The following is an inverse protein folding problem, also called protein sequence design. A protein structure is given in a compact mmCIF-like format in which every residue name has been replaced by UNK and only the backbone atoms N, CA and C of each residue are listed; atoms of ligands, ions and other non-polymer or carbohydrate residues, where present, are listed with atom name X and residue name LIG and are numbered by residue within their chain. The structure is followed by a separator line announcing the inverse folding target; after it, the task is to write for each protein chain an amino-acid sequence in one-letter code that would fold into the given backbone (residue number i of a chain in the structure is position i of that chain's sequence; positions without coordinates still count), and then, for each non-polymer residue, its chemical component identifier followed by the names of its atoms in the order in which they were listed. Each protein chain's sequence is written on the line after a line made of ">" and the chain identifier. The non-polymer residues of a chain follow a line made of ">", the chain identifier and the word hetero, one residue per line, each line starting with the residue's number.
data_IF_500786558429
#
_entry.id   IF_500786558429
#
_cell.length_a   1.000
_cell.length_b   1.000
_cell.length_c   1.000
_cell.angle_alpha   90.00
_cell.angle_beta   90.00
_cell.angle_gamma   90.00
#
_symmetry.space_group_name_H-M   'P 1'
#
loop_
_entity.id
_entity.type
_entity.pdbx_description
1 polymer ?
#
# COMPACT_ATOMS: atom_id res chain seq x y z
N UNK A 1 32.83 39.77 -6.28
CA UNK A 1 31.57 40.18 -6.49
C UNK A 1 30.75 38.70 -7.13
N UNK A 2 30.85 37.48 -6.40
CA UNK A 2 30.95 36.02 -6.89
C UNK A 2 29.70 35.13 -5.86
N UNK A 3 30.19 36.07 -4.39
CA UNK A 3 29.67 35.25 -3.22
C UNK A 3 28.28 35.73 -2.99
N UNK A 4 28.02 36.83 -3.09
CA UNK A 4 26.31 37.24 -2.89
C UNK A 4 25.78 37.28 -4.53
N UNK A 5 25.98 37.13 -5.25
CA UNK A 5 25.22 36.81 -6.38
C UNK A 5 24.59 35.07 -6.20
N UNK A 6 25.84 34.11 -5.58
CA UNK A 6 25.59 33.11 -5.15
C UNK A 6 24.68 32.67 -4.17
N UNK A 7 24.86 33.78 -3.17
CA UNK A 7 23.57 33.59 -1.93
C UNK A 7 22.25 34.12 -2.21
N UNK A 8 22.27 35.30 -3.21
CA UNK A 8 20.90 35.14 -3.69
C UNK A 8 20.59 34.29 -4.80
N UNK A 9 20.82 33.68 -5.28
CA UNK A 9 20.52 32.85 -6.22
C UNK A 9 19.92 31.46 -5.75
N UNK A 10 21.01 31.07 -4.28
CA UNK A 10 20.20 30.09 -3.14
C UNK A 10 19.16 30.32 -2.38
N UNK A 11 19.10 32.05 -1.90
CA UNK A 11 17.95 32.37 -1.44
C UNK A 11 16.32 32.25 -2.44
N UNK A 12 16.83 32.51 -3.93
CA UNK A 12 15.70 32.39 -4.92
C UNK A 12 15.06 31.25 -5.29
N UNK A 13 16.21 30.07 -4.94
CA UNK A 13 15.81 28.43 -4.84
C UNK A 13 15.24 28.30 -3.59
N UNK A 14 15.52 28.98 -2.48
CA UNK A 14 14.88 28.57 -1.17
C UNK A 14 13.27 29.21 -1.22
N UNK A 15 13.17 30.29 -1.78
CA UNK A 15 11.71 31.27 -1.63
C UNK A 15 10.75 30.33 -1.91
N UNK A 16 10.72 29.42 -3.39
CA UNK A 16 9.34 28.54 -3.30
C UNK A 16 9.36 27.74 -1.56
N UNK A 17 9.92 27.58 -1.23
CA UNK A 17 9.59 25.97 0.28
C UNK A 17 9.65 27.42 1.36
N UNK A 18 9.30 28.51 1.34
CA UNK A 18 9.05 29.86 1.93
C UNK A 18 7.30 30.44 2.39
N UNK A 19 6.58 29.86 1.21
CA UNK A 19 5.77 30.54 0.68
C UNK A 19 4.22 29.22 0.77
N UNK A 20 4.42 28.06 1.44
CA UNK A 20 3.59 27.33 2.13
C UNK A 20 2.34 27.48 2.97
N UNK A 21 3.06 28.23 3.75
CA UNK A 21 2.24 28.70 4.86
C UNK A 21 1.65 30.25 4.47
N UNK A 22 0.65 29.76 4.10
CA UNK A 22 -0.86 31.05 4.02
C UNK A 22 -1.91 30.72 3.10
N UNK A 23 -2.52 29.64 2.93
CA UNK A 23 -3.91 29.49 2.55
C UNK A 23 -4.57 29.01 3.20
N UNK A 24 -4.88 29.98 4.84
CA UNK A 24 -5.62 29.12 5.91
C UNK A 24 -7.09 29.04 4.93
N UNK A 25 -7.47 27.57 4.54
CA UNK A 25 -9.16 27.68 4.13
C UNK A 25 -9.58 27.28 5.38
N UNK A 26 -10.41 27.59 5.96
CA UNK A 26 -11.00 27.21 7.61
C UNK A 26 -12.06 25.57 6.36
N UNK A 27 -11.33 24.60 6.97
CA UNK A 27 -12.23 23.70 6.85
C UNK A 27 -10.36 22.37 6.83
N UNK A 28 -9.20 22.32 7.70
CA UNK A 28 -8.89 21.11 7.61
C UNK A 28 -9.87 20.09 8.18
N UNK A 29 -10.86 19.66 7.46
CA UNK A 29 -11.04 18.11 7.94
C UNK A 29 -9.49 17.09 7.44
N UNK A 30 -9.34 16.37 8.48
CA UNK A 30 -8.82 15.36 8.09
C UNK A 30 -8.98 14.70 6.35
N UNK A 31 -7.82 14.51 6.07
CA UNK A 31 -7.86 13.88 4.68
C UNK A 31 -8.14 12.69 4.65
N UNK A 32 -9.66 12.01 4.17
CA UNK A 32 -10.37 10.95 4.00
C UNK A 32 -10.00 9.71 3.01
N UNK A 33 -9.38 8.79 3.33
CA UNK A 33 -9.11 7.92 2.24
C UNK A 33 -10.23 6.47 2.14
N UNK A 34 -10.11 5.53 1.02
CA UNK A 34 -10.57 4.15 1.22
C UNK A 34 -9.67 3.13 2.09
N UNK A 35 -10.24 2.79 2.96
CA UNK A 35 -9.21 2.14 4.10
C UNK A 35 -9.50 1.03 4.17
N UNK A 36 -8.22 -0.25 4.47
CA UNK A 36 -8.27 -1.34 4.24
C UNK A 36 -6.70 -1.63 3.79
N UNK A 37 -7.23 -2.78 2.32
CA UNK A 37 -5.44 -3.51 2.64
C UNK A 37 -5.51 -2.99 0.90
N UNK A 38 -4.86 -2.88 0.27
CA UNK A 38 -4.53 -2.45 -1.14
C UNK A 38 -3.02 -3.45 -1.67
N UNK A 39 -2.95 -3.72 -2.81
CA UNK A 39 -1.60 -4.52 -3.28
C UNK A 39 -1.17 -4.12 -4.96
N UNK A 40 -0.20 -2.86 -5.08
CA UNK A 40 0.24 -2.96 -6.00
C UNK A 40 1.78 -3.20 -6.35
N UNK A 41 1.71 -4.00 -7.38
CA UNK A 41 3.64 -4.39 -7.34
C UNK A 41 3.99 -2.89 -8.27
N UNK A 42 5.46 -2.90 -7.73
CA UNK A 42 6.01 -1.48 -8.46
C UNK A 42 6.67 -2.53 -9.52
N UNK A 43 7.52 -3.77 -9.71
CA UNK A 43 8.51 -4.15 -10.42
C UNK A 43 8.44 -4.51 -11.67
N UNK A 44 7.03 -5.17 -11.62
CA UNK A 44 6.59 -6.58 -12.39
C UNK A 44 4.96 -6.43 -12.27
N UNK A 45 4.43 -7.51 -13.12
CA UNK A 45 2.95 -6.45 -13.45
C UNK A 45 2.37 -8.62 -13.22
N UNK A 46 1.49 -8.87 -12.49
CA UNK A 46 0.67 -9.97 -11.99
C UNK A 46 -0.26 -10.20 -13.01
N UNK A 47 -0.26 -11.15 -13.67
CA UNK A 47 -1.68 -12.08 -14.23
C UNK A 47 -2.31 -13.38 -13.17
N UNK A 48 -3.42 -13.54 -13.33
CA UNK A 48 -4.26 -14.45 -12.14
C UNK A 48 -5.70 -13.76 -12.50
N UNK A 49 -6.30 -15.40 -12.57
CA UNK A 49 -7.64 -15.48 -12.84
C UNK A 49 -8.88 -15.36 -11.94
N UNK A 50 -8.28 -15.26 -10.15
CA UNK A 50 -9.12 -15.39 -9.44
C UNK A 50 -8.28 -14.67 -7.83
N UNK A 51 -9.51 -13.17 -7.41
CA UNK A 51 -8.63 -12.78 -6.08
C UNK A 51 -10.10 -12.94 -5.12
N UNK A 52 -9.18 -11.96 -4.10
CA UNK A 52 -10.07 -12.86 -2.41
C UNK A 52 -9.92 -11.56 -1.75
N UNK A 53 -11.04 -10.87 -1.43
CA UNK A 53 -10.57 -9.83 0.17
C UNK A 53 -11.80 -10.72 1.25
N UNK A 54 -10.91 -11.00 2.33
CA UNK A 54 -11.49 -11.43 3.52
C UNK A 54 -11.72 -10.40 4.78
N UNK A 55 -12.76 -10.03 5.57
CA UNK A 55 -12.95 -9.52 6.84
C UNK A 55 -13.22 -10.08 7.87
N UNK A 56 -12.63 -10.34 9.01
CA UNK A 56 -13.49 -10.50 9.92
C UNK A 56 -13.76 -9.53 11.12
N UNK A 57 -15.20 -9.18 11.12
CA UNK A 57 -15.56 -8.11 11.75
C UNK A 57 -16.14 -8.22 13.20
N UNK A 58 -15.32 -8.08 14.15
CA UNK A 58 -15.87 -8.12 15.47
C UNK A 58 -16.53 -7.10 16.03
N UNK A 59 -16.58 -5.55 15.61
CA UNK A 59 -17.68 -4.94 15.83
C UNK A 59 -17.27 -4.01 14.63
N UNK A 60 -18.70 -3.44 14.49
CA UNK A 60 -18.76 -1.87 14.13
C UNK A 60 -20.13 -1.23 13.93
N UNK A 61 -19.55 0.14 13.88
CA UNK A 61 -20.37 0.95 13.85
C UNK A 61 -20.39 1.78 12.41
N UNK A 62 -21.60 2.57 11.71
CA UNK A 62 -21.30 2.91 10.53
C UNK A 62 -22.53 5.09 10.79
N UNK A 63 -21.48 5.42 10.73
CA UNK A 63 -22.14 7.19 11.06
C UNK A 63 -22.61 7.75 10.14
N UNK A 64 -22.58 8.98 9.95
CA UNK A 64 -23.46 9.80 8.88
C UNK A 64 -22.14 9.55 7.39
N UNK A 65 -22.84 9.36 6.42
CA UNK A 65 -21.78 9.87 4.82
C UNK A 65 -22.00 10.53 4.13
N UNK A 66 -21.12 11.69 3.84
CA UNK A 66 -21.18 12.99 3.04
C UNK A 66 -20.64 13.12 2.03
N UNK A 67 -21.19 13.60 0.51
CA UNK A 67 -20.42 13.74 -0.38
C UNK A 67 -19.20 14.61 -0.29
N UNK A 68 -18.34 14.16 -1.58
CA UNK A 68 -17.10 14.92 -1.61
C UNK A 68 -17.26 16.82 -1.49
N UNK A 69 -18.25 17.26 -1.46
CA UNK A 69 -19.01 18.65 -1.25
C UNK A 69 -19.33 19.40 0.07
N UNK A 70 -19.10 18.20 0.78
CA UNK A 70 -19.43 18.22 2.77
C UNK A 70 -21.17 18.17 2.85
N UNK A 71 -22.02 17.80 1.82
CA UNK A 71 -23.26 17.50 1.94
C UNK A 71 -23.53 16.33 2.23
N UNK A 72 -24.83 15.86 3.38
CA UNK A 72 -24.34 14.94 4.16
C UNK A 72 -25.40 14.37 2.74
N UNK A 73 -25.42 13.11 3.23
CA UNK A 73 -25.73 11.96 1.67
C UNK A 73 -26.50 10.72 2.38
N UNK A 74 -26.18 10.21 3.51
CA UNK A 74 -27.02 9.15 4.01
C UNK A 74 -26.33 8.81 5.33
N UNK A 75 -26.91 8.15 6.25
CA UNK A 75 -26.57 7.60 7.32
C UNK A 75 -26.31 5.64 7.99
N UNK A 76 -25.67 5.38 8.35
CA UNK A 76 -25.74 4.10 8.79
C UNK A 76 -25.21 3.15 7.47
N UNK A 77 -24.90 3.71 6.50
CA UNK A 77 -24.13 2.49 5.24
C UNK A 77 -22.98 2.97 4.69
N UNK A 78 -22.51 1.84 4.50
CA UNK A 78 -21.24 2.00 4.47
C UNK A 78 -20.22 0.67 3.12
N UNK A 79 -19.57 0.77 2.41
CA UNK A 79 -19.34 0.09 1.34
C UNK A 79 -17.99 -0.74 1.97
N UNK A 80 -17.70 -1.98 1.68
CA UNK A 80 -16.74 -2.83 1.45
C UNK A 80 -16.61 -3.17 -0.20
N UNK A 81 -15.20 -3.03 -0.52
CA UNK A 81 -14.97 -3.00 -1.58
C UNK A 81 -14.15 -4.02 -2.60
N UNK A 82 -14.34 -5.07 -3.03
CA UNK A 82 -12.99 -6.01 -3.30
C UNK A 82 -13.02 -5.34 -5.01
N UNK A 83 -12.14 -4.34 -5.35
CA UNK A 83 -11.73 -3.97 -6.71
C UNK A 83 -10.40 -4.52 -7.86
N UNK A 84 -10.19 -4.82 -8.67
CA UNK A 84 -9.48 -5.33 -9.64
C UNK A 84 -9.75 -5.18 -10.74
N UNK A 85 -8.40 -4.93 -11.73
CA UNK A 85 -8.60 -4.78 -13.31
C UNK A 85 -8.23 -5.90 -13.96
N UNK A 86 -9.51 -6.57 -15.06
CA UNK A 86 -9.42 -7.13 -15.82
C UNK A 86 -8.56 -6.55 -17.04
N UNK A 87 -7.16 -7.56 -17.24
CA UNK A 87 -6.74 -6.99 -18.64
C UNK A 87 -6.30 -5.37 -19.27
N UNK A 88 -6.34 -5.01 -17.66
CA UNK A 88 -6.05 -3.32 -17.86
C UNK A 88 -7.16 -2.76 -18.40
N UNK A 89 -8.24 -3.35 -18.42
CA UNK A 89 -9.64 -2.88 -19.56
C UNK A 89 -10.71 -2.54 -18.81
N UNK A 90 -11.48 -3.51 -18.04
CA UNK A 90 -11.99 -3.52 -16.91
C UNK A 90 -12.38 -3.36 -15.40
N UNK A 91 -12.49 -2.44 -14.94
CA UNK A 91 -12.22 -1.97 -14.05
C UNK A 91 -13.36 -2.99 -12.91
N UNK A 92 -13.27 -3.75 -12.71
CA UNK A 92 -14.36 -4.65 -11.66
C UNK A 92 -14.44 -4.17 -10.18
N UNK A 93 -15.22 -3.92 -10.13
CA UNK A 93 -15.83 -3.86 -8.16
C UNK A 93 -16.87 -5.07 -7.22
N UNK A 94 -16.59 -5.83 -7.29
CA UNK A 94 -17.27 -6.39 -6.15
C UNK A 94 -17.80 -5.90 -4.82
N UNK A 95 -19.00 -5.27 -4.69
CA UNK A 95 -19.32 -4.33 -3.36
C UNK A 95 -20.58 -5.24 -2.26
N UNK A 96 -19.91 -5.05 -1.32
CA UNK A 96 -20.89 -4.96 -0.18
C UNK A 96 -21.51 -3.53 0.20
N UNK A 97 -22.20 -3.56 0.18
CA UNK A 97 -23.27 -2.53 1.19
C UNK A 97 -23.72 -2.95 2.17
N UNK A 98 -23.02 -2.14 3.63
CA UNK A 98 -23.74 -2.83 4.59
C UNK A 98 -24.47 -1.32 5.34
N UNK A 99 -25.22 -2.04 5.74
CA UNK A 99 -26.81 -1.04 6.19
C UNK A 99 -26.64 -1.26 7.75
N UNK A 100 -26.41 -0.46 8.57
CA UNK A 100 -26.51 -0.45 9.88
C UNK A 100 -27.80 -0.62 10.77
N UNK A 101 -28.59 -2.01 10.97
CA UNK A 101 -29.81 -1.89 11.73
C UNK A 101 -29.73 -1.67 13.31
N UNK A 102 -28.92 -2.30 13.93
CA UNK A 102 -28.28 -1.96 14.93
C UNK A 102 -26.55 -2.60 15.16
N UNK A 103 -26.17 -2.01 16.01
CA UNK A 103 -24.82 -2.30 16.52
C UNK A 103 -24.19 -4.16 16.71
N UNK A 104 -25.13 -4.69 15.88
CA UNK A 104 -25.39 -6.12 16.03
C UNK A 104 -25.69 -6.73 14.71
N UNK A 105 -26.28 -6.17 14.11
CA UNK A 105 -27.22 -6.54 13.29
C UNK A 105 -27.21 -5.46 11.70
N UNK A 106 -27.03 -6.72 10.31
CA UNK A 106 -26.53 -5.10 9.31
C UNK A 106 -27.13 -5.65 8.29
N UNK A 107 -28.30 -5.53 7.21
CA UNK A 107 -28.18 -5.75 6.02
C UNK A 107 -27.09 -5.04 4.79
N UNK A 108 -27.04 -6.59 3.87
CA UNK A 108 -26.32 -6.30 3.33
C UNK A 108 -26.80 -6.61 2.27
N UNK A 109 -26.39 -5.62 1.17
CA UNK A 109 -26.72 -5.74 -0.39
C UNK A 109 -25.46 -5.59 -0.82
N UNK A 110 -25.74 -6.91 -2.03
CA UNK A 110 -24.52 -6.90 -3.13
C UNK A 110 -24.37 -6.18 -4.37
N UNK A 111 -23.38 -5.22 -4.74
CA UNK A 111 -23.49 -4.39 -5.62
C UNK A 111 -22.25 -4.70 -6.78
N UNK A 112 -22.61 -4.63 -7.67
CA UNK A 112 -21.14 -4.95 -8.78
C UNK A 112 -21.44 -3.44 -9.56
N UNK A 113 -20.10 -2.42 -10.02
CA UNK A 113 -19.59 -2.15 -10.72
C UNK A 113 -18.70 -2.28 -11.68
N UNK A 114 -19.36 -2.76 -13.15
CA UNK A 114 -17.91 -2.84 -13.88
C UNK A 114 -17.90 -1.91 -14.76
N UNK A 115 -16.09 -1.12 -14.93
CA UNK A 115 -16.53 -0.05 -15.91
C UNK A 115 -15.44 -0.62 -17.25
N UNK A 116 -16.36 -0.38 -18.14
CA UNK A 116 -15.51 -0.28 -19.57
C UNK A 116 -14.03 1.08 -19.96
N UNK A 117 -12.93 0.61 -19.63
CA UNK A 117 -12.30 1.68 -19.57
C UNK A 117 -12.05 1.77 -21.41
N UNK A 118 -12.56 1.07 -22.38
CA UNK A 118 -12.29 1.41 -23.74
C UNK A 118 -13.57 2.06 -24.23
N UNK A 119 -14.59 2.17 -23.96
CA UNK A 119 -15.72 3.01 -24.40
C UNK A 119 -17.07 2.34 -23.41
N UNK A 120 -18.13 1.90 -24.36
CA UNK A 120 -19.07 1.43 -23.99
C UNK A 120 -19.63 -0.06 -24.05
N UNK A 121 -19.97 -0.72 -23.36
CA UNK A 121 -20.58 -2.22 -23.77
C UNK A 121 -21.34 -2.12 -24.66
N UNK A 122 -20.39 -3.13 -25.47
CA UNK A 122 -22.01 -4.08 -26.68
C UNK A 122 -22.57 -5.38 -26.56
N UNK A 123 -22.01 -5.81 -25.55
CA UNK A 123 -22.46 -7.48 -25.60
C UNK A 123 -23.34 -7.25 -24.10
N UNK A 124 -23.68 -6.34 -23.10
CA UNK A 124 -24.88 -6.19 -22.25
C UNK A 124 -25.52 -5.36 -22.51
N UNK A 125 -26.68 -5.76 -22.08
CA UNK A 125 -27.66 -4.73 -23.05
C UNK A 125 -28.97 -4.46 -21.72
N UNK A 126 -28.54 -4.88 -20.75
CA UNK A 126 -29.11 -4.30 -19.15
C UNK A 126 -27.97 -4.16 -18.81
N UNK A 127 -28.47 -2.92 -17.51
CA UNK A 127 -27.49 -2.68 -16.15
C UNK A 127 -26.56 -1.90 -16.81
N UNK A 128 -26.62 -1.18 -18.03
CA UNK A 128 -25.80 -0.54 -18.63
C UNK A 128 -25.79 0.34 -18.78
N UNK A 129 -25.03 1.62 -18.60
CA UNK A 129 -24.84 2.97 -19.15
C UNK A 129 -23.59 3.40 -19.28
N UNK A 130 -23.73 4.84 -19.52
CA UNK A 130 -22.38 5.33 -19.79
C UNK A 130 -21.84 6.61 -19.15
N UNK A 131 -20.50 6.89 -19.09
CA UNK A 131 -20.38 7.83 -17.83
C UNK A 131 -19.10 8.15 -18.97
N UNK A 132 -18.75 9.53 -19.26
CA UNK A 132 -17.98 9.85 -20.09
C UNK A 132 -17.28 9.69 -21.20
N UNK A 133 -18.13 8.90 -21.71
CA UNK A 133 -17.88 7.70 -23.16
C UNK A 133 -17.92 6.01 -22.33
N UNK A 134 -17.52 6.24 -20.92
CA UNK A 134 -16.83 4.98 -20.79
C UNK A 134 -18.50 4.36 -20.75
N UNK A 135 -18.14 2.95 -20.68
CA UNK A 135 -19.53 1.76 -20.16
C UNK A 135 -19.16 1.59 -19.03
N UNK A 136 -20.53 1.75 -18.47
CA UNK A 136 -21.09 1.35 -16.81
C UNK A 136 -21.78 0.20 -16.79
N UNK A 137 -21.61 -0.77 -16.50
CA UNK A 137 -22.93 -1.55 -15.55
C UNK A 137 -22.63 -1.75 -14.53
N UNK A 138 -23.77 -1.79 -13.99
CA UNK A 138 -24.19 -1.67 -12.41
C UNK A 138 -25.22 -2.55 -12.16
N UNK A 139 -25.14 -3.22 -11.98
CA UNK A 139 -26.07 -4.37 -10.89
C UNK A 139 -26.46 -4.10 -9.61
N UNK A 140 -27.43 -4.37 -8.91
CA UNK A 140 -28.17 -4.71 -7.33
C UNK A 140 -28.42 -6.68 -7.44
N UNK A 141 -27.44 -7.01 -6.85
CA UNK A 141 -27.75 -8.01 -6.39
C UNK A 141 -28.60 -8.60 -5.01
N UNK A 142 -28.31 -9.95 -4.63
CA UNK A 142 -28.97 -10.40 -3.56
C UNK A 142 -28.92 -9.14 -2.12
N UNK A 143 -29.60 -9.11 -1.20
CA UNK A 143 -29.58 -8.71 0.00
C UNK A 143 -30.11 -9.50 1.47
N UNK A 144 -29.48 -10.07 2.16
CA UNK A 144 -29.86 -10.55 3.18
C UNK A 144 -28.91 -10.07 4.74
N UNK A 145 -29.84 -10.22 5.73
CA UNK A 145 -29.08 -9.81 6.74
C UNK A 145 -27.87 -10.74 7.81
N UNK A 146 -27.25 -10.31 8.08
CA UNK A 146 -26.09 -10.82 8.95
C UNK A 146 -25.78 -10.25 10.41
N UNK A 147 -25.16 -11.04 11.50
CA UNK A 147 -24.77 -10.74 12.77
C UNK A 147 -23.57 -11.03 13.48
N UNK A 148 -23.10 -9.40 14.16
CA UNK A 148 -21.83 -9.59 14.26
C UNK A 148 -21.22 -10.77 15.61
N UNK A 149 -20.22 -11.05 15.68
CA UNK A 149 -19.20 -10.90 14.65
C UNK A 149 -19.55 -11.73 13.46
N UNK A 150 -18.73 -11.63 12.50
CA UNK A 150 -18.80 -11.77 11.18
C UNK A 150 -17.56 -12.04 10.36
N UNK A 151 -17.48 -13.23 9.72
CA UNK A 151 -15.95 -14.24 8.78
C UNK A 151 -17.17 -13.18 7.26
N UNK A 152 -16.63 -12.89 6.65
CA UNK A 152 -17.55 -12.69 5.09
C UNK A 152 -15.76 -12.12 3.98
N UNK A 153 -15.94 -12.61 2.48
CA UNK A 153 -15.30 -12.28 2.25
C UNK A 153 -15.73 -11.97 0.81
N UNK A 154 -15.41 -11.23 -0.47
CA UNK A 154 -15.62 -10.92 -1.58
C UNK A 154 -14.57 -11.16 -2.51
N UNK A 155 -14.99 -12.10 -3.43
CA UNK A 155 -13.91 -12.61 -4.74
C UNK A 155 -14.76 -12.22 -6.29
N UNK A 156 -13.78 -12.62 -6.89
CA UNK A 156 -14.05 -12.73 -8.40
C UNK A 156 -13.21 -13.65 -9.01
N UNK A 157 -13.80 -14.25 -10.01
CA UNK A 157 -13.46 -15.32 -10.67
C UNK A 157 -13.17 -15.06 -12.12
N UNK A 158 -12.25 -14.61 -13.32
CA UNK A 158 -11.87 -14.62 -15.05
C UNK A 158 -11.66 -15.34 -15.33
N UNK A 159 -11.91 -16.92 -15.00
CA UNK A 159 -11.28 -17.79 -16.23
C UNK A 159 -11.90 -18.67 -17.09
N UNK A 160 -13.14 -18.36 -17.24
CA UNK A 160 -13.90 -19.06 -18.44
C UNK A 160 -15.40 -17.63 -18.45
N UNK A 161 -15.81 -17.05 -17.46
CA UNK A 161 -16.48 -15.91 -17.30
C UNK A 161 -15.89 -14.69 -16.27
N UNK A 162 -16.97 -13.85 -15.94
CA UNK A 162 -16.49 -12.99 -14.33
C UNK A 162 -17.47 -13.16 -13.44
N UNK A 163 -17.30 -14.17 -12.95
CA UNK A 163 -18.05 -14.08 -11.59
C UNK A 163 -17.62 -13.29 -10.56
N UNK A 164 -18.61 -12.93 -9.84
CA UNK A 164 -19.00 -12.19 -9.14
C UNK A 164 -19.48 -12.77 -7.66
N UNK A 165 -19.16 -12.61 -6.34
CA UNK A 165 -19.52 -13.45 -4.94
C UNK A 165 -19.09 -13.47 -3.87
N UNK A 166 -19.17 -13.78 -2.94
CA UNK A 166 -19.13 -13.67 -1.64
C UNK A 166 -19.16 -14.88 -0.68
N UNK A 167 -18.50 -14.89 0.03
CA UNK A 167 -18.13 -15.81 1.24
C UNK A 167 -19.07 -15.22 2.50
N UNK A 168 -19.89 -16.25 2.93
CA UNK A 168 -20.32 -15.81 4.55
C UNK A 168 -20.27 -17.22 5.08
N UNK A 169 -20.04 -16.79 6.80
CA UNK A 169 -19.99 -18.65 7.11
C UNK A 169 -19.34 -19.89 6.70
N UNK A 170 -18.27 -19.52 6.25
CA UNK A 170 -17.74 -20.58 5.03
C UNK A 170 -18.41 -21.21 4.21
N UNK A 171 -19.65 -20.49 3.27
CA UNK A 171 -20.36 -20.66 2.54
C UNK A 171 -20.25 -19.72 1.40
N UNK A 172 -20.05 -20.43 -0.23
CA UNK A 172 -19.52 -19.25 -0.77
C UNK A 172 -20.88 -19.36 -1.83
N UNK A 173 -21.25 -18.02 -2.24
CA UNK A 173 -22.04 -17.86 -3.22
C UNK A 173 -21.62 -16.97 -4.85
N UNK A 174 -22.18 -17.35 -6.00
CA UNK A 174 -22.09 -16.65 -6.85
C UNK A 174 -23.28 -15.84 -7.01
N UNK A 175 -23.20 -14.56 -7.24
CA UNK A 175 -24.31 -13.97 -7.25
C UNK A 175 -24.62 -13.26 -8.96
N UNK A 176 -23.33 -13.34 -9.49
CA UNK A 176 -23.69 -12.64 -10.83
C UNK A 176 -22.36 -13.59 -11.77
N UNK A 177 -22.73 -13.79 -13.29
CA UNK A 177 -21.83 -13.93 -14.02
C UNK A 177 -21.86 -12.86 -15.35
N UNK A 178 -21.36 -12.47 -15.72
CA UNK A 178 -20.81 -11.68 -16.59
C UNK A 178 -20.37 -12.46 -18.01
N UNK A 179 -20.65 -12.57 -19.47
CA UNK A 179 -19.51 -12.87 -20.12
C UNK A 179 -18.38 -12.02 -20.66
N UNK A 180 -17.48 -11.78 -20.10
CA UNK A 180 -16.24 -11.19 -19.59
C UNK A 180 -15.47 -12.39 -18.94
N UNK A 181 -14.05 -12.33 -19.52
CA UNK A 181 -13.30 -13.56 -18.90
C UNK A 181 -11.72 -12.74 -19.35
N UNK A 182 -10.77 -13.38 -18.67
CA UNK A 182 -8.86 -12.76 -18.65
C UNK A 182 -8.48 -12.65 -17.58
N UNK A 183 -7.37 -11.79 -17.27
CA UNK A 183 -6.64 -12.34 -16.23
C UNK A 183 -6.77 -10.54 -15.68
N UNK A 184 -6.97 -11.34 -14.36
CA UNK A 184 -7.15 -9.92 -13.50
C UNK A 184 -5.67 -9.74 -13.33
N UNK A 185 -5.33 -8.35 -14.19
CA UNK A 185 -3.79 -7.52 -14.01
C UNK A 185 -3.59 -7.00 -12.64
N UNK A 186 -2.73 -6.68 -12.17
CA UNK A 186 -1.80 -6.54 -10.90
C UNK A 186 -0.86 -5.96 -11.07
N UNK A 187 -0.77 -4.28 -10.79
CA UNK A 187 0.26 -4.03 -11.08
C UNK A 187 0.58 -3.18 -12.50
N UNK A 188 0.92 -2.03 -13.19
CA UNK A 188 1.33 -1.50 -13.99
C UNK A 188 0.22 -0.53 -14.24
N UNK A 189 -0.10 0.12 -15.33
CA UNK A 189 -1.26 1.08 -15.50
C UNK A 189 -2.33 0.22 -16.96
N UNK A 190 -3.63 0.68 -16.63
CA UNK A 190 -4.62 0.36 -17.27
C UNK A 190 -4.85 1.29 -18.76
N UNK A 191 -5.48 0.83 -19.62
CA UNK A 191 -5.67 1.71 -20.41
C UNK A 191 -5.95 3.29 -21.09
N UNK A 192 -6.35 3.72 -19.45
CA UNK A 192 -6.54 5.15 -19.40
C UNK A 192 -5.41 5.74 -18.20
N UNK A 193 -4.41 4.92 -17.98
CA UNK A 193 -3.74 5.27 -16.84
C UNK A 193 -3.51 5.45 -15.48
N UNK A 194 -5.10 4.34 -15.32
CA UNK A 194 -5.38 4.04 -13.94
C UNK A 194 -4.34 3.24 -13.38
N UNK A 195 -4.01 3.21 -12.00
CA UNK A 195 -3.21 1.89 -11.30
C UNK A 195 -4.24 0.93 -11.26
N UNK A 196 -3.54 -0.53 -11.33
CA UNK A 196 -3.95 -1.83 -11.63
C UNK A 196 -3.68 -2.47 -9.80
N UNK A 197 -4.39 -2.14 -9.36
CA UNK A 197 -4.27 -2.39 -7.80
C UNK A 197 -5.02 -3.32 -7.41
N UNK A 198 -4.79 -4.20 -6.70
CA UNK A 198 -6.13 -5.33 -6.00
C UNK A 198 -6.22 -4.28 -4.35
N UNK A 199 -7.52 -4.05 -4.54
CA UNK A 199 -7.49 -3.45 -3.20
C UNK A 199 -9.49 -4.11 -2.25
N UNK A 200 -9.10 -4.24 -1.06
CA UNK A 200 -10.28 -4.64 -0.31
C UNK A 200 -10.25 -3.71 1.13
N UNK A 201 -11.10 -2.43 0.34
CA UNK A 201 -11.11 -1.38 0.93
C UNK A 201 -12.42 -0.84 1.42
N UNK A 202 -12.58 -0.31 2.43
CA UNK A 202 -13.71 -0.02 3.04
C UNK A 202 -13.76 1.77 2.60
N UNK A 203 -15.46 1.96 2.58
CA UNK A 203 -15.64 3.72 1.44
C UNK A 203 -16.87 3.70 2.13
N UNK A 204 -17.47 5.03 1.60
CA UNK A 204 -18.44 5.77 1.93
C UNK A 204 -19.94 4.98 0.85
N UNK A 205 -20.82 4.96 0.77
CA UNK A 205 -21.84 4.07 0.37
C UNK A 205 -22.30 4.00 -1.23
N UNK A 206 -21.31 5.30 -1.84
CA UNK A 206 -21.28 5.55 -3.19
C UNK A 206 -20.98 7.04 -3.87
N UNK A 207 -20.76 7.33 -5.30
CA UNK A 207 -20.62 8.79 -5.46
C UNK A 207 -19.90 9.20 -4.79
N UNK A 208 -18.52 8.96 -4.41
CA UNK A 208 -17.90 9.18 -4.26
C UNK A 208 -17.62 9.82 -2.61
N UNK A 209 -18.66 9.10 -1.95
CA UNK A 209 -18.55 9.58 -0.57
C UNK A 209 -17.90 9.08 0.46
N UNK A 210 -17.96 10.04 1.85
CA UNK A 210 -17.14 10.04 3.02
C UNK A 210 -17.79 9.30 3.62
N UNK A 211 -17.39 8.62 4.91
CA UNK A 211 -18.53 7.91 5.41
C UNK A 211 -17.87 7.57 7.38
N UNK A 212 -18.43 8.33 8.24
CA UNK A 212 -17.77 7.86 9.53
C UNK A 212 -17.85 6.63 9.74
N UNK A 213 -16.87 5.77 10.36
CA UNK A 213 -16.64 4.69 11.09
C UNK A 213 -16.06 4.40 12.68
N UNK A 214 -16.83 3.20 13.26
CA UNK A 214 -15.49 2.60 13.76
C UNK A 214 -15.94 1.14 13.89
N UNK A 215 -14.88 0.53 14.52
CA UNK A 215 -14.56 -1.07 15.10
C UNK A 215 -13.62 -1.96 15.00
N UNK A 216 -13.53 -3.12 15.14
CA UNK A 216 -12.43 -3.71 15.65
C UNK A 216 -12.54 -4.87 14.15
N UNK A 217 -11.78 -4.81 12.98
CA UNK A 217 -11.67 -5.66 12.35
C UNK A 217 -10.18 -6.30 12.07
N UNK A 218 -9.71 -7.54 11.28
CA UNK A 218 -8.71 -7.98 10.58
C UNK A 218 -9.03 -8.50 8.67
N UNK A 219 -8.29 -7.90 7.84
CA UNK A 219 -8.50 -7.89 6.72
C UNK A 219 -7.20 -8.43 5.90
N UNK A 220 -7.40 -9.46 5.32
CA UNK A 220 -6.56 -9.96 4.28
C UNK A 220 -6.65 -10.26 2.31
N UNK A 221 -5.97 -10.00 1.69
CA UNK A 221 -6.15 -9.73 0.50
C UNK A 221 -5.22 -10.96 -0.34
N UNK A 222 -6.39 -12.02 -1.65
CA UNK A 222 -5.21 -13.05 -1.79
C UNK A 222 -5.22 -12.89 -2.95
N UNK A 223 -4.26 -13.57 -4.01
CA UNK A 223 -4.65 -13.38 -5.32
C UNK A 223 -4.13 -14.80 -5.90
N UNK A 224 -4.71 -15.75 -6.73
CA UNK A 224 -4.25 -17.29 -7.27
C UNK A 224 -3.14 -17.19 -8.06
N UNK A 225 -2.33 -18.32 -7.76
CA UNK A 225 -1.26 -18.27 -8.26
C UNK A 225 -0.56 -19.90 -8.22
N UNK A 226 -0.07 -20.09 -9.49
CA UNK A 226 -0.20 -22.31 -9.50
C UNK A 226 -1.03 -22.74 -8.60
N UNK A 227 -2.03 -22.43 -8.44
CA UNK A 227 -3.20 -23.25 -8.17
C UNK A 227 -3.28 -23.36 -6.40
N UNK A 228 -2.46 -22.17 -5.84
CA UNK A 228 -2.93 -21.78 -4.79
C UNK A 228 -2.85 -20.23 -4.28
N UNK A 229 -3.95 -19.65 -3.08
CA UNK A 229 -4.15 -18.43 -2.88
C UNK A 229 -2.64 -18.18 -2.36
N UNK A 230 -2.48 -17.07 -2.71
CA UNK A 230 -1.02 -16.27 -2.16
C UNK A 230 -1.28 -14.52 -1.69
N UNK A 231 -0.55 -14.81 -0.07
CA UNK A 231 -0.39 -13.84 0.16
C UNK A 231 0.41 -12.45 -0.43
N UNK A 232 -0.21 -11.20 -1.05
CA UNK A 232 0.63 -10.10 -1.79
C UNK A 232 1.81 -10.18 -0.93
N UNK A 233 3.26 -9.81 -1.56
CA UNK A 233 4.62 -9.60 -0.90
C UNK A 233 4.54 -8.18 -1.08
N UNK A 234 3.66 -7.08 -1.18
CA UNK A 234 3.60 -5.66 -0.56
C UNK A 234 1.72 -5.67 -0.04
N UNK A 235 1.73 -4.59 0.92
CA UNK A 235 0.62 -4.48 0.82
C UNK A 235 0.48 -2.89 1.52
N UNK A 236 -0.40 -1.73 1.27
CA UNK A 236 -0.58 -0.65 1.83
C UNK A 236 -2.05 -0.30 2.65
N UNK A 237 -1.91 0.46 3.32
CA UNK A 237 -3.26 0.50 4.16
C UNK A 237 -4.54 1.19 3.70
N UNK A 238 -4.32 2.19 2.07
CA UNK A 238 -5.69 2.47 1.40
C UNK A 238 -5.30 1.96 -0.40
N UNK A 239 -7.17 2.25 -0.77
CA UNK A 239 -6.93 1.80 -1.85
C UNK A 239 -6.12 2.86 -2.86
N UNK A 240 -6.05 2.79 -4.06
CA UNK A 240 -5.46 3.94 -5.25
C UNK A 240 -6.35 4.17 -5.88
N UNK A 241 -7.07 3.76 -6.21
CA UNK A 241 -8.24 4.08 -7.34
C UNK A 241 -9.92 3.90 -7.04
N UNK A 242 -10.20 3.36 -5.51
CA UNK A 242 -11.44 3.68 -5.22
C UNK A 242 -11.93 5.73 -4.71
N UNK A 243 -13.33 6.03 -5.48
CA UNK A 243 -13.26 7.36 -4.70
C UNK A 243 -14.03 7.35 -3.78
N UNK A 244 -14.46 6.07 -3.04
CA UNK A 244 -15.03 6.87 -1.94
C UNK A 244 -14.05 6.38 -0.44
N UNK A 245 -14.58 6.66 0.77
CA UNK A 245 -13.49 7.34 1.80
C UNK A 245 -14.16 6.55 2.95
N UNK A 246 -13.04 5.86 3.82
CA UNK A 246 -13.62 6.05 5.45
C UNK A 246 -13.13 6.44 5.99
N UNK A 247 -13.89 7.15 7.59
CA UNK A 247 -12.99 7.67 8.34
C UNK A 247 -13.44 7.79 9.74
N UNK A 248 -12.15 7.52 10.96
CA UNK A 248 -12.33 6.96 12.11
C UNK A 248 -12.04 5.96 12.17
N UNK A 249 -11.58 5.10 11.08
CA UNK A 249 -10.83 3.98 11.76
C UNK A 249 -9.42 4.12 10.79
N UNK A 250 -8.36 3.20 11.73
CA UNK A 250 -7.08 3.29 11.23
C UNK A 250 -6.87 1.93 10.47
N UNK A 251 -5.77 1.26 10.36
CA UNK A 251 -5.69 0.11 9.79
C UNK A 251 -3.79 0.05 10.07
N UNK A 252 -3.41 -1.31 10.14
CA UNK A 252 -1.63 -1.48 10.84
C UNK A 252 -1.66 -2.60 10.36
N UNK A 253 -0.41 -3.18 10.52
CA UNK A 253 0.19 -4.41 9.77
C UNK A 253 0.16 -5.21 11.49
N UNK A 254 -0.22 -6.08 11.54
CA UNK A 254 -0.12 -7.15 12.47
C UNK A 254 1.00 -8.04 12.20
N UNK A 255 1.68 -8.67 12.65
CA UNK A 255 3.34 -9.62 12.78
C UNK A 255 3.39 -10.29 13.32
N UNK A 256 2.40 -11.01 14.41
CA UNK A 256 2.64 -12.04 15.56
C UNK A 256 2.97 -13.31 14.70
N UNK A 257 2.55 -13.50 13.12
CA UNK A 257 3.12 -14.80 12.63
C UNK A 257 3.63 -14.01 11.28
N UNK A 258 5.23 -13.74 11.20
CA UNK A 258 5.49 -12.90 9.15
C UNK A 258 5.86 -13.97 8.36
N UNK A 259 5.02 -14.95 8.77
CA UNK A 259 4.57 -15.53 7.24
C UNK A 259 3.73 -15.59 6.98
N UNK A 260 2.77 -14.91 7.77
CA UNK A 260 1.28 -14.82 7.51
C UNK A 260 0.62 -13.56 8.19
N UNK A 261 1.35 -12.38 7.85
CA UNK A 261 0.66 -11.30 8.02
C UNK A 261 -0.51 -10.55 7.72
N UNK A 262 -1.58 -10.26 9.01
CA UNK A 262 -2.57 -9.16 8.38
C UNK A 262 -2.89 -8.14 8.87
N UNK A 263 -3.60 -7.37 7.69
CA UNK A 263 -4.00 -5.68 8.66
C UNK A 263 -5.00 -6.37 9.47
N UNK A 264 -4.78 -5.25 10.52
CA UNK A 264 -6.08 -4.91 11.68
C UNK A 264 -6.15 -3.32 11.64
N UNK A 265 -7.90 -3.60 11.66
CA UNK A 265 -8.46 -2.51 11.48
C UNK A 265 -9.06 -2.17 13.05
N UNK A 266 -8.64 -0.48 13.82
CA UNK A 266 -9.44 -0.39 14.73
C UNK A 266 -9.87 0.89 14.64
N UNK A 267 -10.18 1.80 15.73
CA UNK A 267 -10.99 3.14 15.90
C UNK A 267 -9.27 4.14 16.23
N UNK A 268 -9.28 4.95 14.99
CA UNK A 268 -8.36 6.62 14.88
C UNK A 268 -8.34 7.03 13.39
N UNK A 269 -7.47 7.86 13.19
CA UNK A 269 -7.45 8.38 12.15
C UNK A 269 -6.42 7.50 11.14
N UNK A 270 -7.14 7.52 10.10
CA UNK A 270 -6.69 6.72 8.75
C UNK A 270 -5.38 7.34 8.64
N UNK A 271 -4.75 7.39 8.07
CA UNK A 271 -2.94 7.80 8.03
C UNK A 271 -2.40 6.80 6.45
N UNK A 272 -2.65 6.84 5.52
CA UNK A 272 -1.77 6.13 4.56
C UNK A 272 -0.44 5.65 5.12
N UNK A 273 -0.25 4.21 4.95
CA UNK A 273 0.71 3.98 5.59
C UNK A 273 1.26 2.24 4.46
N UNK A 274 2.57 1.74 4.68
CA UNK A 274 3.08 0.48 3.87
C UNK A 274 2.52 -0.63 5.24
N UNK A 275 1.99 -1.52 4.65
CA UNK A 275 1.44 -2.22 5.70
C UNK A 275 2.71 -3.75 5.98
N UNK A 276 3.14 -4.01 4.14
CA UNK A 276 4.00 -4.53 4.53
C UNK A 276 4.95 -4.79 2.93
N UNK A 277 6.56 -4.92 2.55
CA UNK A 277 7.11 -4.73 3.61
C UNK A 277 7.74 -3.82 4.60
N UNK A 278 7.94 -4.08 5.54
CA UNK A 278 8.71 -3.24 6.66
C UNK A 278 9.72 -3.24 7.68
N UNK A 279 10.54 -2.54 7.68
CA UNK A 279 11.96 -2.49 8.22
C UNK A 279 11.86 -2.72 9.41
N UNK A 280 12.72 -4.10 10.27
CA UNK A 280 12.51 -4.38 11.28
C UNK A 280 13.66 -3.62 11.72
N UNK A 281 13.64 -3.39 13.13
CA UNK A 281 14.64 -2.88 14.29
C UNK A 281 15.51 -3.80 14.51
N UNK A 282 17.23 -3.24 14.42
CA UNK A 282 18.27 -4.00 14.45
C UNK A 282 18.86 -3.18 16.17
N UNK A 283 18.89 -3.56 17.11
CA UNK A 283 19.41 -3.12 18.15
C UNK A 283 21.45 -3.84 18.54
N UNK A 284 22.22 -3.35 18.55
CA UNK A 284 23.11 -3.53 18.29
C UNK A 284 23.90 -3.45 19.73
N UNK A 285 24.47 -4.28 20.92
CA UNK A 285 24.94 -4.09 21.75
C UNK A 285 26.24 -4.56 22.27
N UNK A 286 27.23 -3.60 22.33
CA UNK A 286 28.52 -4.14 22.12
C UNK A 286 29.31 -4.40 23.41
N UNK A 287 30.06 -5.67 23.30
CA UNK A 287 30.71 -5.65 24.43
C UNK A 287 31.83 -6.12 24.09
N UNK A 288 33.19 -5.55 24.13
CA UNK A 288 33.98 -5.50 23.35
C UNK A 288 34.15 -6.06 22.09
N UNK A 289 35.30 -7.03 21.63
CA UNK A 289 34.76 -7.89 20.23
C UNK A 289 33.42 -8.62 20.28
N UNK A 290 32.74 -8.35 20.96
CA UNK A 290 31.13 -9.51 21.25
C UNK A 290 30.16 -8.46 21.04
N UNK A 291 29.34 -8.87 19.19
CA UNK A 291 27.72 -7.78 19.33
C UNK A 291 27.02 -8.78 19.74
N UNK A 292 26.39 -8.69 20.62
CA UNK A 292 24.70 -8.90 20.71
C UNK A 292 23.79 -8.42 19.88
N UNK A 293 23.05 -9.00 18.67
CA UNK A 293 22.32 -8.29 18.06
C UNK A 293 20.79 -8.52 17.90
N UNK A 294 20.18 -7.92 18.52
CA UNK A 294 18.52 -8.29 18.42
C UNK A 294 17.66 -7.72 17.24
N UNK A 295 17.25 -8.22 16.38
CA UNK A 295 15.93 -8.05 15.66
C UNK A 295 14.81 -8.20 16.51
N UNK A 296 13.73 -7.00 15.53
CA UNK A 296 12.33 -6.79 16.55
C UNK A 296 11.65 -6.11 15.15
N UNK A 297 10.36 -6.62 15.50
CA UNK A 297 9.37 -5.79 14.72
C UNK A 297 7.97 -5.06 15.91
N UNK A 298 7.85 -3.87 15.93
CA UNK A 298 6.84 -3.36 16.69
C UNK A 298 7.28 -3.83 18.41
N UNK A 299 8.60 -4.47 18.53
CA UNK A 299 8.72 -4.68 20.11
C UNK A 299 8.95 -6.28 19.94
N UNK A 300 8.48 -7.32 19.14
CA UNK A 300 8.20 -8.67 18.84
C UNK A 300 9.41 -9.07 18.29
N UNK A 301 9.78 -10.17 19.11
CA UNK A 301 11.88 -10.60 18.74
C UNK A 301 11.26 -11.27 17.42
N UNK A 302 12.21 -11.34 16.21
CA UNK A 302 12.00 -12.05 15.01
C UNK A 302 12.83 -13.25 14.84
N UNK A 303 12.75 -14.13 15.52
CA UNK A 303 13.28 -15.36 15.44
C UNK A 303 13.73 -16.43 13.93
N UNK A 304 14.35 -17.36 14.24
CA UNK A 304 14.60 -17.82 12.47
C UNK A 304 14.97 -17.37 11.53
N UNK A 305 15.73 -15.60 12.06
CA UNK A 305 15.79 -14.76 10.87
C UNK A 305 17.57 -14.57 10.68
N UNK A 306 18.09 -14.95 8.95
CA UNK A 306 19.14 -14.27 8.80
C UNK A 306 19.84 -13.73 9.19
N UNK A 307 20.80 -13.03 9.53
CA UNK A 307 21.67 -11.90 9.72
C UNK A 307 22.87 -11.74 9.55
N UNK A 308 23.58 -11.03 8.85
CA UNK A 308 24.80 -11.27 8.27
C UNK A 308 25.58 -9.67 8.72
N UNK A 309 27.01 -9.86 8.42
CA UNK A 309 28.45 -9.42 9.04
C UNK A 309 28.62 -8.53 7.92
N UNK A 310 28.33 -7.22 7.36
CA UNK A 310 28.90 -7.05 6.42
C UNK A 310 30.41 -6.03 6.49
N UNK A 311 31.58 -6.52 6.15
CA UNK A 311 32.32 -5.35 5.67
C UNK A 311 33.07 -4.79 4.16
N UNK A 312 33.53 -3.95 4.72
CA UNK A 312 34.17 -3.35 3.48
C UNK A 312 35.10 -3.93 2.73
N UNK A 313 34.68 -4.43 1.27
CA UNK A 313 35.65 -4.75 0.60
C UNK A 313 35.46 -4.23 -0.85
N UNK A 314 36.44 -4.40 -1.99
CA UNK A 314 36.40 -4.28 -3.48
C UNK A 314 35.23 -4.97 -3.86
N UNK A 315 33.84 -5.75 -3.36
CA UNK A 315 32.80 -6.56 -4.35
C UNK A 315 32.44 -5.90 -4.83
N UNK A 316 31.32 -5.61 -5.89
CA UNK A 316 30.06 -5.19 -6.48
C UNK A 316 28.89 -5.67 -6.59
N UNK A 317 29.13 -6.92 -6.29
CA UNK A 317 28.52 -8.14 -6.25
C UNK A 317 27.59 -8.13 -4.84
N UNK A 318 27.93 -7.77 -4.06
CA UNK A 318 27.15 -7.87 -2.36
C UNK A 318 26.34 -7.16 -2.29
N UNK A 319 25.21 -7.95 -1.47
CA UNK A 319 24.05 -7.12 -1.15
C UNK A 319 24.18 -5.80 -0.86
N UNK A 320 25.36 -5.13 -0.23
CA UNK A 320 25.33 -3.69 -0.09
C UNK A 320 26.17 -3.19 -0.96
N UNK A 321 26.68 -3.00 -2.05
CA UNK A 321 28.02 -2.45 -3.24
C UNK A 321 28.87 -2.42 -1.95
N UNK A 322 30.28 -2.68 -2.22
CA UNK A 322 31.86 -2.55 -1.72
C UNK A 322 31.39 -3.12 -0.66
N UNK A 323 30.87 -4.18 -0.25
CA UNK A 323 31.28 -4.59 1.43
C UNK A 323 31.64 -6.35 0.48
N UNK A 324 31.45 -7.18 1.40
CA UNK A 324 31.23 -9.00 1.62
C UNK A 324 30.72 -9.45 2.70
N UNK A 325 30.06 -10.39 2.83
CA UNK A 325 29.75 -11.29 3.59
C UNK A 325 31.33 -11.78 4.68
N UNK A 326 31.45 -11.33 5.95
CA UNK A 326 32.11 -11.79 6.62
C UNK A 326 31.94 -12.86 7.51
N UNK A 327 30.88 -13.00 8.16
CA UNK A 327 29.54 -13.62 9.20
C UNK A 327 28.50 -13.55 9.18
N UNK A 328 27.66 -15.19 9.28
CA UNK A 328 26.11 -14.82 8.94
C UNK A 328 25.91 -15.72 10.01
N UNK A 329 24.45 -15.87 10.96
CA UNK A 329 24.29 -16.54 11.41
C UNK A 329 22.34 -16.19 11.84
N UNK A 330 21.82 -17.19 12.40
CA UNK A 330 20.29 -17.24 12.81
C UNK A 330 20.43 -16.70 13.88
N UNK A 331 18.63 -15.63 13.92
CA UNK A 331 18.40 -15.23 15.31
C UNK A 331 17.77 -16.23 16.26
N UNK A 332 17.72 -16.31 17.11
CA UNK A 332 17.03 -17.34 18.44
C UNK A 332 15.81 -17.23 18.49
N UNK A 333 14.85 -17.98 19.57
CA UNK A 333 13.48 -17.71 20.03
C UNK A 333 12.95 -16.31 20.61
N UNK A 334 14.29 -15.28 20.70
CA UNK A 334 14.52 -13.86 21.65
C UNK A 334 14.50 -13.27 20.55
N UNK A 335 14.58 -13.35 19.16
CA UNK A 335 15.33 -12.62 18.37
C UNK A 335 17.38 -11.92 18.35
N UNK A 336 17.58 -12.97 18.70
CA UNK A 336 19.04 -12.81 19.09
C UNK A 336 20.10 -13.67 18.42
N UNK A 337 21.18 -12.84 18.47
CA UNK A 337 22.34 -13.35 17.50
C UNK A 337 23.56 -12.62 17.97
N UNK A 338 24.65 -12.92 17.82
CA UNK A 338 25.88 -12.89 18.48
C UNK A 338 26.82 -13.37 17.62
N UNK A 339 27.72 -11.89 17.81
CA UNK A 339 29.07 -11.99 16.40
C UNK A 339 30.21 -12.02 17.27
N UNK A 340 31.31 -12.56 16.93
CA UNK A 340 32.91 -12.14 17.56
C UNK A 340 33.37 -11.51 16.38
N UNK A 341 33.09 -9.71 16.46
CA UNK A 341 34.18 -8.59 15.52
C UNK A 341 35.26 -8.15 16.49
N UNK A 342 36.29 -8.94 16.44
CA UNK A 342 36.98 -8.06 17.27
C UNK A 342 38.72 -7.54 16.70
N UNK A 343 38.41 -7.26 15.41
CA UNK A 343 39.18 -7.00 14.48
C UNK A 343 39.31 -5.83 12.78
N UNK A 344 37.94 -5.06 13.54
CA UNK A 344 37.38 -4.57 12.57
C UNK A 344 36.80 -3.22 13.07
N UNK A 345 36.88 -1.66 12.64
CA UNK A 345 36.56 -0.89 13.19
C UNK A 345 35.28 -0.40 12.57
N UNK A 346 34.91 -0.82 10.59
CA UNK A 346 33.76 -0.61 10.06
C UNK A 346 33.49 -2.13 9.93
N UNK A 347 32.60 -2.41 10.76
CA UNK A 347 31.50 -3.18 9.54
C UNK A 347 29.71 -3.01 9.78
N UNK A 348 28.74 -3.55 8.77
CA UNK A 348 27.54 -3.52 8.67
C UNK A 348 27.07 -4.78 9.03
N UNK A 349 25.40 -4.76 10.57
CA UNK A 349 24.86 -5.46 10.84
C UNK A 349 23.85 -5.30 9.39
N UNK A 350 23.62 -6.68 8.40
CA UNK A 350 22.52 -6.70 8.03
C UNK A 350 21.68 -7.73 8.23
N UNK A 351 20.29 -7.35 7.98
CA UNK A 351 18.71 -8.24 7.68
C UNK A 351 19.19 -8.06 6.46
N UNK A 352 18.71 -9.33 4.79
CA UNK A 352 18.61 -8.82 4.28
C UNK A 352 17.14 -9.18 4.09
N UNK A 353 16.17 -9.38 4.56
CA UNK A 353 14.79 -9.23 4.28
C UNK A 353 14.31 -10.37 3.96
N UNK A 354 12.95 -10.67 4.07
CA UNK A 354 12.26 -11.31 2.82
C UNK A 354 10.76 -10.76 2.63
N UNK A 355 9.66 -11.56 1.97
CA UNK A 355 8.74 -11.27 1.31
C UNK A 355 7.82 -10.32 2.07
N UNK A 356 8.22 -10.45 3.79
CA UNK A 356 6.85 -9.78 4.91
C UNK A 356 7.52 -8.39 5.40
N UNK A 357 9.31 -8.39 5.11
CA UNK A 357 10.15 -7.60 6.01
C UNK A 357 11.25 -7.26 5.31
N UNK A 358 10.97 -6.26 5.04
CA UNK A 358 12.08 -5.18 4.10
C UNK A 358 13.57 -5.25 4.81
N UNK A 359 14.75 -5.50 3.75
CA UNK A 359 15.95 -5.38 4.68
C UNK A 359 16.31 -4.28 5.51
N UNK A 360 17.23 -4.66 6.57
CA UNK A 360 17.56 -3.24 7.82
C UNK A 360 18.91 -3.22 7.72
N UNK A 361 19.56 -2.53 8.28
CA UNK A 361 20.82 -2.34 8.83
C UNK A 361 21.01 -1.84 9.77
N UNK A 362 22.37 -1.82 10.63
CA UNK A 362 22.92 -0.87 11.80
C UNK A 362 24.64 -0.61 10.90
N UNK A 363 25.09 0.28 11.24
CA UNK A 363 26.30 0.86 11.24
C UNK A 363 27.44 1.07 11.89
N UNK A 364 28.75 0.20 12.00
CA UNK A 364 28.90 0.64 13.39
C UNK A 364 29.93 2.21 13.52
N UNK A 365 29.87 3.03 12.87
CA UNK A 365 30.05 4.28 12.68
C UNK A 365 28.91 5.48 12.88
N UNK A 366 29.53 5.96 14.07
CA UNK A 366 28.24 6.91 14.37
C UNK A 366 27.67 8.17 13.31
N UNK A 367 29.59 8.27 12.52
CA UNK A 367 28.85 9.05 11.36
C UNK A 367 28.72 9.15 10.34
N UNK A 368 29.09 7.90 9.98
CA UNK A 368 28.31 7.53 8.81
C UNK A 368 26.81 6.94 9.02
N UNK A 369 26.22 6.68 10.27
CA UNK A 369 24.95 6.00 11.07
C UNK A 369 24.02 7.21 10.76
N UNK A 370 24.93 8.87 11.38
CA UNK A 370 24.02 9.48 11.02
C UNK A 370 23.89 10.66 10.13
N UNK A 371 24.91 10.32 8.72
CA UNK A 371 24.53 10.74 7.50
C UNK A 371 23.36 9.87 6.64
N UNK A 372 23.77 8.30 6.63
CA UNK A 372 22.17 7.28 6.26
C UNK A 372 20.92 7.67 6.85
N UNK A 373 21.21 8.02 7.95
CA UNK A 373 20.00 8.09 8.25
C UNK A 373 19.36 9.46 8.65
N UNK A 374 20.15 10.38 7.78
CA UNK A 374 19.18 11.93 7.83
C UNK A 374 19.08 12.04 5.94
N UNK A 375 20.06 10.93 5.08
CA UNK A 375 19.26 10.69 3.99
C UNK A 375 18.08 9.61 4.02
N UNK A 376 17.46 8.84 5.20
CA UNK A 376 16.80 7.94 5.40
C UNK A 376 15.38 8.80 5.89
N UNK A 377 16.00 9.92 6.75
CA UNK A 377 14.76 10.73 7.23
C UNK A 377 14.48 11.66 6.06
N UNK A 378 15.50 11.85 4.87
CA UNK A 378 15.13 13.03 3.82
C UNK A 378 14.30 11.82 2.98
N UNK A 379 14.44 10.56 2.77
CA UNK A 379 13.88 9.87 1.79
C UNK A 379 12.38 9.27 2.66
N UNK A 380 12.05 9.12 3.57
CA UNK A 380 11.07 9.19 4.92
C UNK A 380 10.22 9.97 4.88
N UNK A 381 10.81 11.27 4.61
CA UNK A 381 9.95 12.95 4.01
C UNK A 381 9.28 13.33 2.31
N UNK A 382 10.07 12.31 1.71
CA UNK A 382 10.05 11.99 0.58
C UNK A 382 8.75 11.07 0.47
N UNK A 383 8.57 9.88 0.55
CA UNK A 383 7.59 8.90 0.80
C UNK A 383 6.07 9.26 1.53
N UNK A 384 6.46 10.24 2.31
CA UNK A 384 5.38 10.53 3.47
C UNK A 384 4.70 11.99 3.11
N UNK A 385 5.54 12.78 1.87
CA UNK A 385 5.11 13.27 0.57
C UNK A 385 4.64 12.90 -0.25
N UNK A 386 4.69 11.90 -0.73
CA UNK A 386 3.87 10.94 -1.42
C UNK A 386 2.97 10.50 -0.93
N UNK A 387 2.80 9.90 0.21
CA UNK A 387 1.15 9.09 0.98
C UNK A 387 0.56 10.67 0.97
N UNK A 388 1.02 11.92 1.13
CA UNK A 388 0.30 13.33 1.34
C UNK A 388 -0.02 13.11 -0.08
N UNK A 389 0.21 13.26 -0.87
CA UNK A 389 0.21 13.43 -2.52
C UNK A 389 -1.79 12.89 -3.04
N UNK A 390 -2.58 13.83 -2.82
CA UNK A 390 -3.92 13.43 -2.94
C UNK A 390 -4.17 13.16 -4.85
N UNK A 391 -3.99 11.67 -4.65
CA UNK A 391 -4.30 11.10 -5.92
C UNK A 391 -5.71 11.12 -6.03
N UNK A 392 -6.40 11.42 -5.48
CA UNK A 392 -8.13 12.03 -5.57
C UNK A 392 -8.09 13.08 -6.41
N UNK A 393 -6.93 14.03 -6.49
CA UNK A 393 -7.18 15.39 -7.05
C UNK A 393 -6.56 15.17 -8.99
N UNK A 394 -5.54 14.28 -8.98
CA UNK A 394 -4.60 12.99 -9.57
C UNK A 394 -6.08 12.67 -10.88
N UNK A 395 -6.59 12.04 -10.30
CA UNK A 395 -7.40 10.93 -11.17
C UNK A 395 -8.77 11.57 -11.20
N UNK A 396 -9.40 12.58 -10.45
CA UNK A 396 -10.40 13.34 -10.85
C UNK A 396 -9.60 14.39 -12.08
N UNK A 397 -8.74 14.82 -11.63
CA UNK A 397 -8.34 15.85 -12.86
C UNK A 397 -7.55 15.35 -14.26
N UNK A 398 -7.77 13.92 -13.92
CA UNK A 398 -7.06 12.79 -15.76
C UNK A 398 -8.64 12.65 -15.89
N UNK A 399 -9.41 11.93 -15.20
CA UNK A 399 -11.18 11.91 -15.91
C UNK A 399 -11.82 13.42 -16.48
N UNK A 400 -10.77 14.54 -16.13
CA UNK A 400 -11.56 15.82 -16.73
C UNK A 400 -10.73 16.43 -17.96
N UNK A 401 -9.56 16.00 -17.86
CA UNK A 401 -9.01 16.45 -19.32
C UNK A 401 -8.10 15.18 -20.49
N UNK A 402 -8.78 14.10 -20.42
CA UNK A 402 -8.63 13.37 -21.86
C UNK A 402 -9.15 13.88 -23.17
N UNK A 403 -8.16 15.01 -23.77
CA UNK A 403 -7.78 15.19 -25.09
C UNK A 403 -6.39 14.91 -25.61
N UNK A 404 -5.42 14.08 -24.97
CA UNK A 404 -4.54 13.82 -25.57
C UNK A 404 -3.90 12.81 -25.06
N UNK A 405 -3.72 11.15 -26.27
CA UNK A 405 -3.31 10.03 -25.68
C UNK A 405 -1.72 10.50 -25.43
N UNK A 406 -1.52 9.69 -24.28
CA UNK A 406 0.29 9.53 -24.22
C UNK A 406 0.70 8.40 -24.69
N UNK A 407 1.98 8.98 -25.36
CA UNK A 407 2.48 7.58 -25.92
C UNK A 407 3.08 7.44 -24.75
N UNK A 408 3.16 5.93 -24.57
CA UNK A 408 3.75 5.07 -23.64
C UNK A 408 5.25 4.87 -23.65
N UNK A 409 5.25 5.97 -22.51
CA UNK A 409 6.94 5.81 -22.14
C UNK A 409 7.54 4.99 -21.41
N UNK A 410 7.87 3.64 -21.80
CA UNK A 410 8.23 2.24 -21.29
C UNK A 410 9.08 2.81 -19.86
N UNK A 411 9.04 4.10 -19.71
CA UNK A 411 10.61 4.56 -18.67
C UNK A 411 9.84 4.89 -16.94
N UNK A 412 9.89 4.14 -15.83
CA UNK A 412 9.84 4.16 -14.50
C UNK A 412 10.70 5.56 -14.43
N UNK A 413 10.29 6.73 -14.40
CA UNK A 413 10.41 7.69 -13.64
C UNK A 413 11.10 7.73 -12.51
N UNK A 414 10.33 6.59 -11.57
CA UNK A 414 10.56 7.07 -9.76
C UNK A 414 11.77 5.97 -9.90
N UNK A 415 12.01 4.49 -10.41
CA UNK A 415 12.72 3.63 -10.50
C UNK A 415 14.32 5.03 -10.91
N UNK A 416 14.18 5.64 -12.28
CA UNK A 416 15.62 6.51 -12.23
C UNK A 416 15.97 7.63 -11.28
N UNK A 417 14.94 8.13 -10.33
CA UNK A 417 14.85 8.91 -9.38
C UNK A 417 15.90 8.10 -8.38
N UNK A 418 14.98 7.17 -8.21
CA UNK A 418 15.56 6.01 -7.06
C UNK A 418 17.18 5.99 -7.19
N UNK A 419 17.28 4.90 -8.38
CA UNK A 419 19.05 4.57 -9.08
C UNK A 419 19.54 6.02 -8.83
N UNK A 420 18.98 7.24 -9.64
CA UNK A 420 19.76 8.65 -9.32
C UNK A 420 20.20 9.13 -8.13
N UNK A 421 19.35 9.09 -6.99
CA UNK A 421 19.91 9.43 -5.20
C UNK A 421 20.17 8.26 -5.18
N UNK A 422 20.48 7.12 -5.07
CA UNK A 422 21.58 6.14 -4.47
C UNK A 422 22.76 6.11 -5.11
N UNK A 423 22.97 6.16 -6.53
CA UNK A 423 24.49 6.78 -7.19
C UNK A 423 25.30 8.49 -6.43
N UNK A 424 23.99 9.13 -6.26
CA UNK A 424 24.71 9.93 -5.90
C UNK A 424 24.69 10.38 -4.27
N UNK A 425 24.19 9.62 -3.44
CA UNK A 425 24.45 9.08 -2.18
C UNK A 425 25.78 8.28 -1.84
N UNK A 426 26.40 7.31 -2.78
CA UNK A 426 27.39 6.39 -2.95
C UNK A 426 28.44 7.72 -3.63
N UNK A 427 28.49 8.38 -4.66
CA UNK A 427 29.66 9.08 -5.21
C UNK A 427 29.49 10.23 -4.05
N UNK A 428 28.58 10.89 -3.72
CA UNK A 428 29.03 11.91 -2.44
C UNK A 428 30.07 11.22 -1.11
N UNK A 429 29.75 9.92 -0.69
CA UNK A 429 30.30 8.86 0.04
C UNK A 429 31.62 8.33 0.18
N UNK A 430 31.82 8.44 -1.09
CA UNK A 430 33.42 8.10 -2.07
C UNK A 430 34.53 9.32 -1.72
N UNK A 431 33.56 10.68 -2.01
CA UNK A 431 34.64 11.85 -1.74
C UNK A 431 34.53 12.29 -0.71
N UNK A 432 33.72 11.61 0.46
CA UNK A 432 33.84 12.11 1.80
C UNK A 432 35.25 11.42 2.36
N UNK A 433 34.73 9.84 2.04
CA UNK A 433 35.88 9.37 2.76
C UNK A 433 37.01 9.01 1.89
N UNK A 434 37.41 9.62 0.66
CA UNK A 434 38.51 10.20 0.27
C UNK A 434 38.88 11.38 0.92
N UNK A 435 38.29 11.85 1.08
CA UNK A 435 39.05 13.72 1.30
C UNK A 435 39.02 13.87 2.90
N UNK A 436 38.94 12.72 3.91
CA UNK A 436 39.04 12.30 5.48
C UNK A 436 38.02 13.68 5.78
N UNK A 437 37.23 13.81 5.75
CA UNK A 437 35.99 14.91 6.51
C UNK A 437 35.44 14.07 7.19
#
# INVERSE_FOLDING_TARGET
>A
MNSLLALSLILLLLLPLSSISLIHSSAVEDPAYPSGMSFFPLTNVIYTTYVIGTVNITSLNIGNSYLSSGMFFTKGNASLQLNAMIDGKYWAQDVALFHEINNKEFEITMIINLWNLSGPFKILKNNVTTYQGLGVYLYQGPTFNVTLPLNFSLFMNATNNLEFGYCINGKKYVYQVLPYFGNFQIGGLSILGLPNDLEFVWGGPGCGSEVCMSGEMSEEIYYLQQGKLVIPSSAFSVGLDTAESAYGIKVFANFENISSPFACITNGVNSPSVLWPVPPSIIVQSNGSIKHVKLCINGFPLSNQEVEVLVPSANLSSPIPFTTVKELGYTNSNGEITFNISSQSLYIIYYPGNYTLSSAYDISSPLLSHLVSSIKSTYDSLVNFLKSYNFKHALSSSFSRIKYRSQSTSVDYLLLEYIGAFAVGILVSAILAKYKF
#
